data_IF_968406068680
#
_entry.id   IF_968406068680
#
_cell.length_a   1.000
_cell.length_b   1.000
_cell.length_c   1.000
_cell.angle_alpha   90.00
_cell.angle_beta   90.00
_cell.angle_gamma   90.00
#
_symmetry.space_group_name_H-M   'P 1'
#
loop_
_entity.id
_entity.type
_entity.pdbx_description
1 polymer ?
#
# COMPACT_ATOMS: atom_id res chain seq x y z
N UNK A 1 60.32 -2.27 -24.64
CA UNK A 1 59.53 -2.70 -23.38
C UNK A 1 58.43 -2.11 -23.08
N UNK A 2 57.19 -2.19 -22.95
CA UNK A 2 56.19 -1.35 -22.18
C UNK A 2 55.23 -2.52 -22.49
N UNK A 3 54.80 -3.27 -21.48
CA UNK A 3 53.92 -4.49 -21.43
C UNK A 3 52.33 -3.83 -21.18
N UNK A 4 51.49 -4.10 -22.00
CA UNK A 4 49.70 -3.88 -22.09
C UNK A 4 49.18 -4.24 -20.63
N UNK A 5 49.47 -4.07 -19.88
CA UNK A 5 48.52 -4.39 -18.91
C UNK A 5 47.32 -4.45 -19.39
N UNK A 6 47.17 -5.92 -19.43
CA UNK A 6 45.65 -6.21 -19.75
C UNK A 6 44.65 -6.40 -18.71
N UNK A 7 43.56 -5.67 -18.46
CA UNK A 7 43.02 -5.62 -17.30
C UNK A 7 41.55 -6.94 -17.75
N UNK A 8 41.44 -7.82 -16.53
CA UNK A 8 39.80 -8.81 -17.23
C UNK A 8 38.84 -7.89 -17.18
N UNK A 9 37.57 -7.25 -18.05
CA UNK A 9 36.58 -7.44 -17.87
C UNK A 9 35.75 -8.35 -17.36
N UNK A 10 35.51 -8.20 -16.14
CA UNK A 10 34.96 -8.87 -15.48
C UNK A 10 33.57 -8.58 -16.09
N UNK A 11 32.63 -10.05 -16.64
CA UNK A 11 31.35 -10.57 -17.02
C UNK A 11 30.52 -10.00 -15.95
N UNK A 12 29.74 -9.66 -15.45
CA UNK A 12 28.55 -9.39 -14.95
C UNK A 12 27.47 -10.72 -15.40
N UNK A 13 27.68 -12.10 -14.12
CA UNK A 13 26.58 -12.57 -14.49
C UNK A 13 25.03 -12.18 -14.73
N UNK A 14 24.23 -12.17 -15.75
CA UNK A 14 23.10 -12.11 -15.60
C UNK A 14 22.49 -12.98 -14.60
N UNK A 15 21.90 -12.55 -13.71
CA UNK A 15 20.83 -13.08 -12.73
C UNK A 15 19.51 -13.63 -14.00
N UNK A 16 19.05 -14.56 -13.51
CA UNK A 16 17.72 -14.72 -14.32
C UNK A 16 16.84 -14.12 -13.63
N UNK A 17 16.02 -13.96 -14.76
CA UNK A 17 15.06 -12.85 -14.98
C UNK A 17 14.22 -13.20 -13.68
N UNK A 18 14.03 -14.49 -13.58
CA UNK A 18 13.07 -15.14 -12.30
C UNK A 18 13.76 -14.56 -11.19
N UNK A 19 14.58 -14.94 -10.75
CA UNK A 19 15.52 -14.59 -9.15
C UNK A 19 15.19 -13.23 -8.74
N UNK A 20 15.47 -12.12 -9.91
CA UNK A 20 15.37 -11.12 -9.86
C UNK A 20 13.68 -10.67 -9.60
N UNK A 21 13.17 -11.32 -10.08
CA UNK A 21 11.61 -10.72 -9.98
C UNK A 21 11.02 -11.48 -8.16
N UNK A 22 11.77 -12.49 -7.87
CA UNK A 22 11.87 -13.04 -6.57
C UNK A 22 11.99 -12.15 -5.60
N UNK A 23 13.61 -11.69 -5.56
CA UNK A 23 14.22 -10.91 -4.81
C UNK A 23 13.68 -9.28 -4.81
N UNK A 24 12.99 -9.34 -5.70
CA UNK A 24 12.00 -7.80 -5.80
C UNK A 24 10.78 -8.00 -5.18
N UNK A 25 10.26 -9.29 -5.01
CA UNK A 25 8.76 -9.27 -4.19
C UNK A 25 9.00 -9.38 -3.08
N UNK A 26 10.57 -10.74 -2.60
CA UNK A 26 10.47 -9.95 -1.31
C UNK A 26 10.89 -9.22 -0.35
N UNK A 27 11.96 -7.95 -0.88
CA UNK A 27 12.31 -6.94 -0.91
C UNK A 27 10.66 -6.33 -0.42
N UNK A 28 9.95 -5.91 -1.56
CA UNK A 28 8.65 -5.60 -1.43
C UNK A 28 8.00 -6.22 -0.61
N UNK A 29 7.72 -7.24 0.10
CA UNK A 29 7.46 -8.31 1.40
C UNK A 29 7.75 -7.28 2.89
N UNK A 30 9.24 -7.47 2.68
CA UNK A 30 9.81 -6.82 4.19
C UNK A 30 9.13 -5.27 3.84
N UNK A 31 9.25 -4.67 3.12
CA UNK A 31 8.79 -2.91 2.79
C UNK A 31 7.52 -3.16 4.17
N UNK A 32 6.67 -4.04 3.08
CA UNK A 32 4.80 -3.79 3.26
C UNK A 32 5.42 -4.39 5.06
N UNK A 33 5.86 -5.58 5.64
CA UNK A 33 6.22 -6.06 6.80
C UNK A 33 6.53 -4.39 7.60
N UNK A 34 7.40 -3.94 7.46
CA UNK A 34 7.94 -3.18 8.02
C UNK A 34 7.45 -1.46 8.43
N UNK A 35 6.48 -1.23 6.98
CA UNK A 35 5.15 0.02 7.07
C UNK A 35 4.31 -0.26 7.84
N UNK A 36 4.03 -2.34 8.31
CA UNK A 36 2.76 -2.07 8.89
C UNK A 36 2.85 -2.07 10.22
N UNK A 37 4.19 -2.85 10.58
CA UNK A 37 4.80 -2.67 12.21
C UNK A 37 4.90 -1.19 12.65
N UNK A 38 4.95 -0.17 11.61
CA UNK A 38 5.30 1.65 11.88
C UNK A 38 3.99 1.89 11.36
N UNK A 39 2.37 1.24 12.01
CA UNK A 39 1.14 1.31 11.75
C UNK A 39 1.07 1.97 10.18
N UNK A 40 1.61 2.36 9.05
CA UNK A 40 1.21 2.82 8.10
C UNK A 40 0.49 1.93 7.23
N UNK A 41 -0.36 1.84 6.90
CA UNK A 41 -0.97 1.10 5.89
C UNK A 41 -0.75 1.26 4.15
N UNK A 42 -0.46 -0.15 3.90
CA UNK A 42 0.07 -0.19 2.58
C UNK A 42 -0.98 0.66 1.63
N UNK A 43 -0.60 0.70 0.49
CA UNK A 43 -0.96 1.02 -0.81
C UNK A 43 -2.12 0.17 -1.12
N UNK A 44 -2.33 -0.71 -1.00
CA UNK A 44 -3.47 -1.98 -1.82
C UNK A 44 -4.47 -1.99 -0.56
N UNK A 45 -3.81 -1.57 0.75
CA UNK A 45 -5.19 -1.62 1.69
C UNK A 45 -5.82 -0.70 1.62
N UNK A 46 -5.35 1.12 1.19
CA UNK A 46 -5.94 2.20 0.80
C UNK A 46 -6.96 2.07 -0.14
N UNK A 47 -6.44 1.44 -1.06
CA UNK A 47 -7.13 1.09 -2.88
C UNK A 47 -8.50 0.48 -1.80
N UNK A 48 -8.40 -0.73 -1.62
CA UNK A 48 -9.57 -1.71 -1.11
C UNK A 48 -10.19 -1.21 0.05
N UNK A 49 -10.19 0.16 1.08
CA UNK A 49 -10.66 0.49 2.12
C UNK A 49 -11.55 1.87 0.77
N UNK A 50 -10.83 1.94 -0.21
CA UNK A 50 -11.60 3.30 -0.84
C UNK A 50 -12.75 2.70 -1.30
N UNK A 51 -12.26 1.66 -2.49
CA UNK A 51 -13.33 1.10 -3.37
C UNK A 51 -14.39 0.60 -1.83
N UNK A 52 -14.28 -0.37 -0.59
CA UNK A 52 -15.54 -0.84 0.14
C UNK A 52 -15.94 0.95 0.60
N UNK A 53 -15.03 1.60 0.60
CA UNK A 53 -16.38 2.71 1.11
C UNK A 53 -17.32 3.48 -0.19
N UNK A 54 -16.59 3.39 -1.19
CA UNK A 54 -17.56 3.73 -2.62
C UNK A 54 -18.84 3.19 -2.20
N UNK A 55 -18.32 1.22 -2.47
CA UNK A 55 -19.31 0.51 -2.51
C UNK A 55 -20.70 0.63 -1.27
N UNK A 56 -19.99 1.08 0.02
CA UNK A 56 -21.03 1.47 1.15
C UNK A 56 -22.03 2.55 0.54
N UNK A 57 -21.57 3.79 0.31
CA UNK A 57 -22.23 4.94 -0.30
C UNK A 57 -22.91 5.00 -1.52
N UNK A 58 -22.49 3.98 -2.29
CA UNK A 58 -23.52 3.85 -3.46
C UNK A 58 -24.42 3.13 -3.66
N UNK A 59 -24.36 2.21 -2.22
CA UNK A 59 -25.47 1.13 -2.02
C UNK A 59 -26.73 1.38 -0.44
N UNK A 60 -25.85 2.87 -0.22
CA UNK A 60 -26.86 3.29 0.91
C UNK A 60 -28.18 3.63 0.54
N UNK A 61 -28.56 4.25 -0.03
CA UNK A 61 -30.03 4.20 -0.90
C UNK A 61 -30.40 3.98 -2.51
N UNK A 62 -31.71 3.98 -2.44
CA UNK A 62 -32.09 3.84 -4.38
C UNK A 62 -31.54 5.23 -4.89
N UNK A 63 -31.05 6.11 -4.53
CA UNK A 63 -30.86 7.71 -4.93
C UNK A 63 -29.54 7.90 -4.96
N UNK A 64 -28.31 6.96 -4.92
CA UNK A 64 -26.97 7.07 -4.28
C UNK A 64 -26.39 7.26 -5.42
N UNK A 65 -26.80 6.76 -6.94
CA UNK A 65 -26.31 7.07 -8.07
C UNK A 65 -26.38 8.65 -8.76
N UNK A 66 -27.53 9.25 -8.21
CA UNK A 66 -27.52 10.39 -8.41
C UNK A 66 -27.15 11.51 -7.68
N UNK A 67 -26.68 11.33 -6.30
CA UNK A 67 -26.88 11.83 -5.27
C UNK A 67 -24.77 12.62 -5.35
N UNK A 68 -24.73 13.59 -5.25
CA UNK A 68 -23.03 13.72 -5.20
C UNK A 68 -22.41 13.31 -4.04
N UNK A 69 -21.33 12.32 -4.35
CA UNK A 69 -20.39 11.83 -3.61
C UNK A 69 -19.32 13.09 -3.00
N UNK A 70 -19.83 13.62 -1.60
CA UNK A 70 -18.34 14.59 -0.84
C UNK A 70 -17.37 13.95 -1.16
N UNK A 71 -16.23 14.18 -1.18
CA UNK A 71 -14.38 13.85 -0.54
C UNK A 71 -14.65 14.12 0.76
N UNK A 72 -15.17 14.64 1.59
CA UNK A 72 -15.26 14.40 2.91
C UNK A 72 -15.64 13.20 3.78
N UNK A 73 -16.82 12.99 2.85
CA UNK A 73 -17.82 11.88 3.01
C UNK A 73 -16.98 10.63 3.05
N UNK A 74 -16.10 10.22 1.41
CA UNK A 74 -15.53 9.43 1.16
C UNK A 74 -14.42 9.21 2.23
N UNK A 75 -13.24 10.15 2.41
CA UNK A 75 -12.43 9.80 3.31
C UNK A 75 -12.87 9.65 4.52
N UNK A 76 -13.87 9.78 5.00
CA UNK A 76 -14.61 9.81 6.64
C UNK A 76 -14.82 7.76 6.77
N UNK A 77 -15.32 7.76 5.65
CA UNK A 77 -15.96 6.29 4.95
C UNK A 77 -14.67 5.40 5.39
N UNK A 78 -13.85 6.19 4.14
CA UNK A 78 -12.25 5.47 4.20
C UNK A 78 -11.95 5.01 5.61
N UNK A 79 -12.24 6.04 6.01
CA UNK A 79 -11.46 6.00 7.55
C UNK A 79 -11.99 4.76 8.45
N UNK A 80 -13.13 4.31 8.25
CA UNK A 80 -14.18 3.68 8.88
C UNK A 80 -13.40 2.08 8.48
N UNK A 81 -13.47 2.29 7.28
CA UNK A 81 -12.93 0.99 6.27
C UNK A 81 -11.78 0.44 6.43
N UNK A 82 -11.22 1.04 7.05
CA UNK A 82 -9.78 1.00 7.58
C UNK A 82 -9.57 -0.04 8.45
N UNK A 83 -10.28 1.01 9.86
CA UNK A 83 -10.49 0.45 11.07
C UNK A 83 -11.32 -0.55 11.06
N UNK A 84 -12.49 -1.09 10.17
CA UNK A 84 -13.15 -2.52 10.58
C UNK A 84 -12.23 -3.68 9.95
N UNK A 85 -11.33 -3.18 8.80
CA UNK A 85 -10.23 -4.12 8.71
C UNK A 85 -9.51 -4.73 9.81
N UNK A 86 -8.95 -3.80 10.30
CA UNK A 86 -8.33 -3.40 11.57
C UNK A 86 -8.97 -4.30 13.10
N UNK A 87 -10.14 -4.08 13.18
CA UNK A 87 -10.92 -4.64 14.12
C UNK A 87 -11.15 -6.19 13.75
N UNK A 88 -11.60 -6.69 12.13
CA UNK A 88 -11.73 -8.30 11.62
C UNK A 88 -10.30 -8.67 11.67
N UNK A 89 -9.10 -8.18 11.72
CA UNK A 89 -7.66 -9.02 11.90
C UNK A 89 -7.25 -9.27 13.22
N UNK A 90 -7.86 -8.30 14.41
CA UNK A 90 -7.40 -8.77 15.62
C UNK A 90 -8.39 -9.82 16.01
N UNK A 91 -9.77 -9.89 15.63
CA UNK A 91 -10.48 -10.64 15.87
C UNK A 91 -9.75 -12.07 15.66
N UNK A 92 -9.62 -12.33 14.13
CA UNK A 92 -8.84 -13.53 13.47
C UNK A 92 -7.38 -14.12 14.00
N UNK A 93 -7.22 -13.41 15.20
CA UNK A 93 -6.04 -14.09 15.80
C UNK A 93 -4.58 -13.15 15.02
N UNK A 94 -4.97 -12.50 14.18
CA UNK A 94 -3.71 -12.02 13.85
C UNK A 94 -3.03 -10.72 14.29
N UNK A 95 -1.90 -10.84 13.94
CA UNK A 95 -0.99 -9.28 14.52
C UNK A 95 -1.94 -8.03 14.06
N UNK A 96 -2.76 -7.49 14.96
CA UNK A 96 -3.44 -6.38 14.83
C UNK A 96 -2.60 -5.24 14.73
N UNK A 97 -2.61 -4.99 13.68
CA UNK A 97 -1.59 -3.34 12.72
C UNK A 97 -2.71 -2.40 13.59
N UNK A 98 -2.03 -1.53 14.22
CA UNK A 98 -3.44 -0.31 14.93
C UNK A 98 -2.96 0.47 14.26
N UNK A 99 -3.12 0.91 12.66
CA UNK A 99 -2.39 2.21 12.13
C UNK A 99 -2.66 3.76 12.77
N UNK A 100 -1.58 4.36 12.70
CA UNK A 100 -1.26 5.51 13.20
C UNK A 100 -2.21 6.64 12.43
N UNK A 101 -3.12 7.37 12.54
CA UNK A 101 -3.95 8.64 12.35
C UNK A 101 -3.30 9.39 11.01
N UNK A 102 -2.34 9.64 11.84
CA UNK A 102 -1.37 10.33 11.04
C UNK A 102 -0.71 9.86 9.72
N UNK A 103 0.13 8.63 9.99
CA UNK A 103 0.74 7.96 9.13
C UNK A 103 -0.29 7.56 8.06
N UNK A 104 -1.27 7.49 8.39
CA UNK A 104 -2.79 7.01 7.67
C UNK A 104 -2.89 8.33 6.56
N UNK A 105 -2.90 9.53 7.23
CA UNK A 105 -3.29 11.12 5.92
C UNK A 105 -2.13 10.64 5.31
N UNK A 106 -1.11 10.80 5.70
CA UNK A 106 0.62 10.95 4.22
C UNK A 106 0.57 9.83 3.79
N UNK A 107 0.19 8.50 4.22
CA UNK A 107 -0.14 7.46 3.35
C UNK A 107 -1.34 8.09 2.09
N UNK A 108 -2.36 8.43 2.44
CA UNK A 108 -3.84 8.64 1.42
C UNK A 108 -3.09 9.63 1.10
N UNK A 109 -2.95 10.84 1.33
CA UNK A 109 -2.01 11.79 0.71
C UNK A 109 -1.10 11.68 -0.84
N UNK A 110 0.10 10.75 -0.41
CA UNK A 110 1.07 10.23 -1.26
C UNK A 110 0.37 9.00 -2.58
N UNK A 111 -0.49 8.12 -1.78
CA UNK A 111 -1.81 7.28 -2.89
C UNK A 111 -2.20 8.53 -3.74
N UNK A 112 -2.68 9.29 -3.43
CA UNK A 112 -3.76 9.76 -3.99
C UNK A 112 -3.45 11.29 -4.94
N UNK A 113 -1.88 11.64 -5.07
CA UNK A 113 -1.30 12.16 -5.37
C UNK A 113 -1.48 13.79 -4.83
N UNK A 114 -2.08 13.95 -3.63
CA UNK A 114 -2.20 15.24 -3.26
C UNK A 114 -0.77 16.13 -2.97
N UNK A 115 -0.20 16.98 -3.56
CA UNK A 115 0.47 17.91 -3.27
C UNK A 115 0.76 18.37 -1.90
N UNK A 116 1.65 18.06 -1.12
CA UNK A 116 1.73 18.66 0.26
C UNK A 116 1.80 19.70 0.87
#
# INVERSE_FOLDING_TARGET
MLDAVTTPRRTRSRQPIAAVREGARTRKARQRAREAEAGRPDAGAIDRALGDALRVMLNSTSESLSRPITLRALLEETRRQLRARQRRRVKAGKAGITYDPALVVEAMKARLKIPA
#
